data_IF_437154295662
#
_entry.id   IF_437154295662
#
_cell.length_a   1.000
_cell.length_b   1.000
_cell.length_c   1.000
_cell.angle_alpha   90.00
_cell.angle_beta   90.00
_cell.angle_gamma   90.00
#
_symmetry.space_group_name_H-M   'P 1'
#
loop_
_entity.id
_entity.type
_entity.pdbx_description
1 polymer ?
#
# COMPACT_ATOMS: atom_id res chain seq x y z
N UNK A 1 -1.48 17.29 30.89
CA UNK A 1 -1.59 18.17 29.39
C UNK A 1 -2.87 17.18 28.41
N UNK A 2 -4.13 17.21 29.00
CA UNK A 2 -4.99 16.65 27.94
C UNK A 2 -5.92 17.76 27.49
N UNK A 3 -5.55 18.90 27.23
CA UNK A 3 -6.93 19.56 27.01
C UNK A 3 -6.78 20.25 25.76
N UNK A 4 -6.09 20.05 24.35
CA UNK A 4 -5.88 21.09 22.95
C UNK A 4 -6.46 20.14 22.04
N UNK A 5 -6.36 18.91 21.88
CA UNK A 5 -7.12 18.05 21.16
C UNK A 5 -8.94 18.21 21.02
N UNK A 6 -9.41 17.88 22.32
CA UNK A 6 -10.93 18.28 22.47
C UNK A 6 -11.77 19.61 22.03
N UNK A 7 -10.86 20.88 21.97
CA UNK A 7 -11.67 21.85 21.84
C UNK A 7 -11.35 22.10 20.30
N UNK A 8 -9.90 21.40 19.28
CA UNK A 8 -9.91 21.54 17.91
C UNK A 8 -10.92 20.54 17.39
N UNK A 9 -11.08 19.57 18.20
CA UNK A 9 -12.41 18.71 17.41
C UNK A 9 -14.03 19.56 17.43
N UNK A 10 -14.64 20.09 18.97
CA UNK A 10 -15.55 20.66 19.55
C UNK A 10 -15.78 21.79 18.18
N UNK A 11 -14.81 22.56 17.84
CA UNK A 11 -14.91 23.65 17.07
C UNK A 11 -15.51 22.79 15.34
N UNK A 12 -14.50 22.01 14.74
CA UNK A 12 -14.72 21.01 13.93
C UNK A 12 -15.80 20.24 13.78
N UNK A 13 -16.67 20.01 14.47
CA UNK A 13 -18.25 18.97 14.23
C UNK A 13 -19.21 19.58 15.22
N UNK A 14 -18.86 21.01 15.54
CA UNK A 14 -20.16 22.17 15.66
C UNK A 14 -21.30 21.30 16.73
N UNK A 15 -22.44 21.06 16.53
CA UNK A 15 -23.58 20.53 16.63
C UNK A 15 -23.99 19.08 17.60
N UNK A 16 -22.35 18.34 16.84
CA UNK A 16 -22.78 17.02 17.86
C UNK A 16 -21.28 16.60 18.11
N UNK A 17 -20.81 17.50 18.55
CA UNK A 17 -19.49 17.49 19.48
C UNK A 17 -19.39 16.81 20.52
N UNK A 18 -20.09 16.71 21.21
CA UNK A 18 -19.97 15.36 22.45
C UNK A 18 -19.92 14.38 21.82
N UNK A 19 -20.60 13.75 21.35
CA UNK A 19 -20.38 12.56 20.59
C UNK A 19 -19.50 12.00 20.17
N UNK A 20 -19.02 12.84 19.06
CA UNK A 20 -17.34 12.81 18.45
C UNK A 20 -16.30 12.56 19.74
N UNK A 21 -16.67 13.39 20.46
CA UNK A 21 -15.63 13.55 21.89
C UNK A 21 -15.59 12.04 22.01
N UNK A 22 -16.80 11.51 22.83
CA UNK A 22 -17.09 10.22 23.30
C UNK A 22 -16.49 9.31 22.33
N UNK A 23 -16.39 9.07 21.50
CA UNK A 23 -16.49 7.97 20.33
C UNK A 23 -14.33 8.13 20.29
N UNK A 24 -13.97 9.72 20.11
CA UNK A 24 -12.51 9.52 20.09
C UNK A 24 -12.28 9.12 21.53
N UNK A 25 -12.28 9.21 21.92
CA UNK A 25 -11.80 8.83 23.89
C UNK A 25 -11.86 7.54 23.97
N UNK A 26 -13.00 6.75 23.78
CA UNK A 26 -13.05 5.43 23.06
C UNK A 26 -12.38 4.73 22.43
N UNK A 27 -12.00 5.59 21.36
CA UNK A 27 -10.64 4.84 20.32
C UNK A 27 -9.52 5.09 21.17
N UNK A 28 -9.00 6.08 21.33
CA UNK A 28 -7.66 6.65 22.21
C UNK A 28 -7.94 5.28 23.73
N UNK A 29 -9.08 5.24 23.83
CA UNK A 29 -8.71 4.60 25.12
C UNK A 29 -8.28 3.19 24.71
N UNK A 30 -8.80 2.33 23.60
CA UNK A 30 -8.02 0.81 23.30
C UNK A 30 -6.86 0.93 21.97
N UNK A 31 -7.41 1.94 21.34
CA UNK A 31 -6.10 2.24 20.30
C UNK A 31 -4.79 3.41 20.62
N UNK A 32 -4.15 2.86 21.86
CA UNK A 32 -2.90 3.78 22.42
C UNK A 32 -1.83 4.04 21.23
N UNK A 33 -1.54 3.53 19.99
CA UNK A 33 -0.83 3.81 18.93
C UNK A 33 -1.08 5.15 18.13
N UNK A 34 -2.63 5.34 18.47
CA UNK A 34 -3.19 6.64 17.28
C UNK A 34 -3.14 7.71 18.42
N UNK A 35 -2.95 8.97 17.88
CA UNK A 35 -2.73 10.08 18.17
C UNK A 35 -3.88 11.32 17.89
N UNK A 36 -4.59 12.07 18.46
CA UNK A 36 -5.77 12.74 17.66
C UNK A 36 -4.50 14.22 17.28
N UNK A 37 -4.90 14.71 16.27
CA UNK A 37 -4.48 16.09 15.66
C UNK A 37 -5.00 16.79 14.89
N UNK A 38 -4.54 18.11 14.22
CA UNK A 38 -4.84 18.27 12.93
C UNK A 38 -4.52 18.25 11.99
N UNK A 39 -4.43 18.16 10.96
CA UNK A 39 -4.11 17.56 9.53
C UNK A 39 -4.68 18.52 8.61
N UNK A 40 -4.10 19.07 7.65
CA UNK A 40 -4.11 19.42 6.34
C UNK A 40 -4.59 18.17 5.35
N UNK A 41 -5.63 18.57 4.49
CA UNK A 41 -5.82 17.38 3.49
C UNK A 41 -6.79 18.21 2.40
N UNK A 42 -5.87 17.72 0.76
CA UNK A 42 -6.15 18.28 -0.20
C UNK A 42 -7.65 17.15 -0.84
N UNK A 43 -8.43 18.35 -0.97
CA UNK A 43 -9.71 17.52 -1.42
C UNK A 43 -9.61 16.97 -3.31
N UNK A 44 -9.85 16.13 -4.20
CA UNK A 44 -9.94 15.68 -5.66
C UNK A 44 -9.66 16.97 -6.34
N UNK A 45 -10.63 18.09 -5.44
CA UNK A 45 -11.25 18.86 -6.55
C UNK A 45 -10.12 20.20 -6.01
N UNK A 46 -8.87 19.85 -5.51
CA UNK A 46 -7.41 20.70 -5.14
C UNK A 46 -8.18 21.81 -3.61
N UNK A 47 -9.33 21.63 -3.37
CA UNK A 47 -9.27 22.55 -1.91
C UNK A 47 -8.71 21.66 -1.05
N UNK A 48 -8.05 22.91 -0.32
CA UNK A 48 -7.11 22.79 1.24
C UNK A 48 -8.20 22.58 1.82
N UNK A 49 -7.83 21.96 3.01
CA UNK A 49 -8.75 22.29 4.59
C UNK A 49 -7.78 21.82 5.63
N UNK A 50 -7.91 21.64 6.95
CA UNK A 50 -7.92 21.28 8.17
C UNK A 50 -8.63 20.14 8.61
N UNK A 51 -8.40 18.80 8.61
CA UNK A 51 -9.01 17.96 9.39
C UNK A 51 -8.70 17.68 10.50
N UNK A 52 -9.89 17.35 11.38
CA UNK A 52 -9.26 16.61 12.83
C UNK A 52 -9.10 15.22 12.10
N UNK A 53 -7.79 14.65 12.78
CA UNK A 53 -7.28 13.60 12.65
C UNK A 53 -6.84 12.25 13.82
N UNK A 54 -6.98 11.20 13.17
CA UNK A 54 -6.03 9.77 14.78
C UNK A 54 -5.30 9.64 13.66
N UNK A 55 -4.27 9.96 14.02
CA UNK A 55 -3.16 9.33 12.75
C UNK A 55 -2.10 8.63 14.06
N UNK A 56 -1.78 6.88 14.15
CA UNK A 56 -0.70 6.66 14.47
C UNK A 56 -1.02 4.57 13.80
N UNK A 57 -0.74 4.02 14.47
CA UNK A 57 -0.93 2.55 14.48
C UNK A 57 -1.89 2.24 14.88
N UNK A 58 -2.35 0.63 14.67
CA UNK A 58 -3.72 0.08 14.96
C UNK A 58 -2.73 -1.43 14.90
N UNK A 59 -2.96 -2.22 16.25
CA UNK A 59 -2.29 -3.48 16.79
C UNK A 59 -2.96 -4.64 15.43
N UNK A 60 -2.76 -5.39 14.78
CA UNK A 60 -3.16 -7.05 14.06
C UNK A 60 -2.36 -7.74 14.53
N UNK A 61 -2.99 -9.09 15.17
CA UNK A 61 -2.23 -10.57 14.86
C UNK A 61 -2.41 -11.29 14.49
N UNK A 62 -1.20 -11.41 13.51
CA UNK A 62 -0.64 -12.90 12.36
C UNK A 62 -0.13 -13.95 13.13
N UNK A 63 -0.41 -15.02 12.93
CA UNK A 63 0.11 -16.39 14.09
C UNK A 63 0.51 -15.77 15.24
N UNK A 64 0.19 -15.40 15.79
CA UNK A 64 0.63 -14.49 17.16
C UNK A 64 1.55 -13.75 17.36
N UNK A 65 2.07 -13.33 16.62
CA UNK A 65 3.25 -11.92 16.23
C UNK A 65 1.88 -10.79 16.14
N UNK A 66 2.04 -9.85 16.90
CA UNK A 66 1.60 -8.43 16.62
C UNK A 66 2.21 -7.53 15.85
N UNK A 67 1.86 -6.83 14.53
CA UNK A 67 1.72 -6.13 13.72
C UNK A 67 1.39 -4.99 13.81
N UNK A 68 2.08 -3.69 13.56
CA UNK A 68 1.44 -2.11 14.00
C UNK A 68 1.34 -1.36 12.29
N UNK A 69 -0.05 -1.54 11.85
CA UNK A 69 -0.64 -0.84 10.94
C UNK A 69 -0.67 0.60 11.05
N UNK A 70 0.27 1.19 10.18
CA UNK A 70 -0.32 2.77 10.58
C UNK A 70 -1.63 3.21 9.70
N UNK A 71 -2.65 3.64 10.80
CA UNK A 71 -3.35 4.55 9.80
C UNK A 71 -3.87 5.65 10.38
N UNK A 72 -4.49 6.17 9.25
CA UNK A 72 -4.92 8.10 9.79
C UNK A 72 -6.74 7.74 9.49
N UNK A 73 -7.14 8.16 10.35
CA UNK A 73 -8.93 8.32 9.99
C UNK A 73 -8.95 9.76 10.17
N UNK A 74 -9.48 10.27 9.25
CA UNK A 74 -9.99 11.78 9.14
C UNK A 74 -11.49 12.24 9.25
N UNK A 75 -11.98 13.23 10.44
CA UNK A 75 -13.11 14.11 10.15
C UNK A 75 -13.36 14.69 9.37
N UNK A 76 -14.39 14.49 8.78
CA UNK A 76 -15.00 15.83 7.15
C UNK A 76 -15.24 16.65 8.28
N UNK A 77 -16.00 17.96 7.72
CA UNK A 77 -16.61 18.58 8.05
C UNK A 77 -18.45 17.71 8.23
N UNK A 78 -18.63 18.35 9.08
CA UNK A 78 -20.51 17.53 9.52
C UNK A 78 -20.28 16.22 10.12
N UNK A 79 -18.77 15.67 10.33
CA UNK A 79 -18.53 13.88 10.95
C UNK A 79 -19.68 14.27 12.30
N UNK A 80 -20.65 13.26 13.05
CA UNK A 80 -20.65 11.80 12.70
C UNK A 80 -21.88 11.74 11.34
N UNK A 81 -22.20 12.76 10.76
CA UNK A 81 -23.32 12.43 9.45
C UNK A 81 -22.48 12.33 8.55
N UNK A 82 -21.30 12.96 8.28
CA UNK A 82 -20.34 12.70 7.01
C UNK A 82 -19.13 11.27 7.53
N UNK A 83 -19.38 10.28 6.87
CA UNK A 83 -18.55 9.22 7.19
C UNK A 83 -17.13 9.75 7.41
N UNK A 84 -16.38 9.30 8.33
CA UNK A 84 -14.73 9.55 8.30
C UNK A 84 -14.37 8.96 7.27
N UNK A 85 -13.06 9.06 6.49
CA UNK A 85 -12.40 8.77 5.80
C UNK A 85 -10.63 8.45 6.37
N UNK A 86 -10.61 7.01 5.85
CA UNK A 86 -9.50 6.35 6.49
C UNK A 86 -8.48 5.78 5.28
N UNK A 87 -7.24 6.14 5.52
CA UNK A 87 -6.25 5.57 4.99
C UNK A 87 -4.75 4.91 5.78
N UNK A 88 -4.67 4.06 5.27
CA UNK A 88 -3.08 3.27 4.94
C UNK A 88 -2.40 3.76 4.82
N UNK A 89 -0.69 4.35 6.20
CA UNK A 89 -0.20 5.45 5.69
C UNK A 89 1.39 4.68 6.02
N UNK A 90 2.08 4.09 4.92
CA UNK A 90 3.10 3.24 5.29
C UNK A 90 4.57 3.98 5.50
N UNK A 91 5.42 3.10 6.24
CA UNK A 91 6.57 4.24 6.69
C UNK A 91 7.66 4.12 5.23
N UNK A 92 8.64 4.62 5.71
CA UNK A 92 9.60 4.55 4.61
C UNK A 92 10.01 3.20 4.25
N UNK A 93 9.84 2.36 4.92
CA UNK A 93 10.27 0.96 5.36
C UNK A 93 9.41 -0.26 4.48
N UNK A 94 7.83 0.16 4.64
CA UNK A 94 6.52 -0.33 3.70
C UNK A 94 6.01 0.35 2.63
N UNK A 95 5.15 -0.56 1.87
CA UNK A 95 4.68 -0.64 0.66
C UNK A 95 3.20 -0.79 1.15
N UNK A 96 2.19 -0.44 0.32
CA UNK A 96 1.22 -0.49 0.02
C UNK A 96 0.48 -2.14 -0.78
N UNK A 97 -0.33 -2.61 -0.11
CA UNK A 97 -0.94 -4.39 -1.00
C UNK A 97 -2.03 -3.55 -1.22
N UNK A 98 -2.08 -3.38 -2.73
CA UNK A 98 -4.06 -3.12 -3.44
C UNK A 98 -4.78 -4.47 -3.02
N UNK A 99 -5.44 -3.73 -2.49
CA UNK A 99 -6.69 -4.74 -2.66
C UNK A 99 -8.20 -4.09 -2.47
N UNK A 100 -9.15 -5.27 -2.69
CA UNK A 100 -10.71 -4.92 -2.83
C UNK A 100 -10.90 -3.56 -1.59
N UNK A 101 -9.90 -3.71 -0.91
CA UNK A 101 -10.22 -2.70 0.91
C UNK A 101 -9.35 -1.76 1.18
N UNK A 102 -8.13 -1.33 -0.06
CA UNK A 102 -7.28 -0.57 0.27
C UNK A 102 -6.57 -0.46 -1.20
N UNK A 103 -6.90 1.41 -1.82
CA UNK A 103 -6.17 1.67 -2.92
C UNK A 103 -4.74 1.84 -2.82
N UNK A 104 -4.10 2.15 -3.99
CA UNK A 104 -3.15 2.49 -4.75
C UNK A 104 -2.36 3.60 -3.69
N UNK A 105 -3.57 4.18 -3.51
CA UNK A 105 -3.09 5.47 -2.66
C UNK A 105 -3.24 5.39 -0.97
N UNK A 106 -3.43 4.34 -0.25
CA UNK A 106 -3.88 3.86 0.70
C UNK A 106 -5.12 3.95 1.51
N UNK A 107 -6.35 4.68 0.55
CA UNK A 107 -7.11 4.95 0.77
C UNK A 107 -8.33 3.73 0.96
N UNK A 108 -8.95 3.56 1.90
CA UNK A 108 -9.51 2.48 2.40
C UNK A 108 -10.88 2.31 2.20
N UNK A 109 -11.35 1.20 1.86
CA UNK A 109 -12.83 0.75 1.25
C UNK A 109 -13.41 0.13 2.12
N UNK A 110 -14.69 -0.09 3.02
CA UNK A 110 -15.01 -1.13 3.48
C UNK A 110 -16.47 -0.88 4.00
N UNK A 111 -17.58 -2.15 3.69
CA UNK A 111 -19.12 -2.22 3.80
C UNK A 111 -19.39 -0.64 5.04
N UNK A 112 -18.39 -1.50 6.46
CA UNK A 112 -19.26 -0.27 7.40
C UNK A 112 -18.88 1.18 6.99
N UNK A 113 -17.86 1.76 5.95
CA UNK A 113 -17.75 2.94 5.54
C UNK A 113 -18.82 3.49 5.14
N UNK A 114 -19.68 2.59 4.23
CA UNK A 114 -20.16 2.01 2.51
C UNK A 114 -21.69 2.63 3.15
N UNK A 115 -21.97 1.76 4.57
CA UNK A 115 -23.20 1.81 4.99
C UNK A 115 -23.08 2.81 6.15
N UNK A 116 -22.19 3.65 6.75
CA UNK A 116 -22.24 4.07 7.78
C UNK A 116 -23.40 4.80 8.29
N UNK A 117 -24.26 4.67 9.27
CA UNK A 117 -25.16 5.61 10.18
C UNK A 117 -25.01 6.01 11.32
N UNK A 118 -24.79 7.67 11.44
CA UNK A 118 -24.34 8.31 12.32
C UNK A 118 -25.11 8.37 13.79
N UNK A 119 -25.99 7.46 13.69
CA UNK A 119 -26.68 7.11 14.74
C UNK A 119 -26.70 5.86 15.59
N UNK A 120 -25.66 4.69 14.53
CA UNK A 120 -25.46 3.57 15.19
C UNK A 120 -24.32 3.18 15.05
N UNK A 121 -23.56 3.77 14.45
CA UNK A 121 -22.02 3.31 13.62
C UNK A 121 -21.34 4.24 14.61
N UNK A 122 -19.64 3.74 14.43
CA UNK A 122 -18.75 4.49 15.83
C UNK A 122 -17.83 4.05 14.95
N UNK A 123 -16.27 5.06 15.31
CA UNK A 123 -15.09 4.91 15.01
C UNK A 123 -14.64 3.73 15.42
N UNK A 124 -14.64 3.62 16.75
CA UNK A 124 -14.50 2.26 17.29
C UNK A 124 -14.31 0.71 16.86
N UNK A 125 -15.82 0.55 16.01
CA UNK A 125 -16.22 -0.55 15.69
C UNK A 125 -15.55 -0.51 13.96
N UNK A 126 -15.50 0.76 13.28
CA UNK A 126 -14.67 0.80 12.12
C UNK A 126 -13.18 -0.07 12.46
N UNK A 127 -12.32 0.71 13.32
CA UNK A 127 -11.44 0.01 13.99
C UNK A 127 -11.26 -0.97 14.28
N UNK A 128 -11.67 -1.54 15.09
CA UNK A 128 -11.99 -3.33 15.02
C UNK A 128 -12.39 -4.31 13.79
N UNK A 129 -13.05 -3.32 12.59
CA UNK A 129 -13.40 -4.45 11.65
C UNK A 129 -11.81 -4.29 10.92
N UNK A 130 -11.61 -2.96 10.52
CA UNK A 130 -10.14 -2.82 9.69
C UNK A 130 -8.89 -4.00 10.36
N UNK A 131 -9.13 -3.99 12.09
CA UNK A 131 -8.36 -4.97 12.59
C UNK A 131 -8.48 -6.41 11.59
N UNK A 132 -9.60 -7.02 11.83
CA UNK A 132 -10.53 -7.97 11.21
C UNK A 132 -10.12 -8.44 10.06
N UNK A 133 -9.88 -7.70 9.41
CA UNK A 133 -10.00 -7.15 7.70
C UNK A 133 -8.33 -7.85 7.42
N UNK A 134 -7.61 -6.65 8.20
CA UNK A 134 -5.87 -6.42 7.81
C UNK A 134 -5.53 -7.87 8.83
N UNK A 135 -5.83 -8.38 9.44
CA UNK A 135 -5.39 -9.46 9.98
C UNK A 135 -5.79 -11.16 8.75
N UNK A 136 -6.70 -10.79 8.08
CA UNK A 136 -7.10 -11.53 6.86
C UNK A 136 -5.84 -11.19 6.28
N UNK A 137 -5.84 -9.89 5.43
CA UNK A 137 -5.13 -9.29 4.05
C UNK A 137 -4.28 -8.23 4.64
N UNK A 138 -2.99 -8.29 5.10
CA UNK A 138 -2.44 -7.33 5.94
C UNK A 138 -2.37 -6.30 4.10
N UNK A 139 -2.50 -5.24 4.75
CA UNK A 139 -2.79 -4.22 3.43
C UNK A 139 -0.53 -3.38 3.82
N UNK A 140 -0.21 -3.26 4.18
CA UNK A 140 1.29 -2.95 4.13
C UNK A 140 2.28 -4.38 3.53
N UNK A 141 3.41 -4.31 3.21
CA UNK A 141 4.23 -5.17 3.44
C UNK A 141 5.76 -4.57 3.59
N UNK A 142 6.80 -5.14 3.94
CA UNK A 142 7.78 -4.38 4.57
C UNK A 142 8.85 -4.12 2.82
N UNK A 143 9.51 -3.44 2.97
CA UNK A 143 10.20 -2.73 1.88
C UNK A 143 11.90 -3.04 2.34
N UNK A 144 12.95 -3.41 2.12
CA UNK A 144 14.02 -3.81 2.37
C UNK A 144 14.68 -2.86 1.17
N UNK A 145 15.56 -1.59 1.50
CA UNK A 145 16.10 -1.07 0.63
C UNK A 145 17.18 -1.71 0.62
N UNK A 146 17.47 -2.04 -0.46
CA UNK A 146 18.94 -2.60 -0.39
C UNK A 146 19.96 -1.63 -0.39
N UNK A 147 21.20 -1.43 -0.85
CA UNK A 147 22.14 -0.87 -1.37
C UNK A 147 22.09 0.09 -2.52
N UNK A 148 21.27 1.24 -2.76
CA UNK A 148 21.54 1.99 -3.94
C UNK A 148 22.50 1.56 -4.42
N UNK A 149 22.75 1.01 -5.95
CA UNK A 149 24.01 1.56 -6.77
C UNK A 149 23.23 2.34 -7.78
N UNK A 150 23.30 3.61 -7.18
CA UNK A 150 23.91 4.76 -8.35
C UNK A 150 25.05 4.58 -9.53
N UNK A 151 24.22 3.88 -10.70
CA UNK A 151 25.20 4.20 -11.90
C UNK A 151 24.85 5.55 -12.58
N UNK A 152 25.55 6.24 -11.97
CA UNK A 152 26.07 7.37 -13.06
C UNK A 152 26.17 7.27 -14.27
N UNK A 153 25.80 8.31 -14.64
CA UNK A 153 26.38 8.48 -16.20
C UNK A 153 27.85 8.34 -16.70
N UNK A 154 28.09 7.91 -17.46
CA UNK A 154 28.89 7.99 -18.32
C UNK A 154 28.97 8.66 -20.11
N UNK A 155 28.58 9.25 -20.73
CA UNK A 155 28.15 10.00 -21.70
C UNK A 155 29.98 10.55 -22.11
N UNK A 156 30.96 9.96 -23.05
CA UNK A 156 31.70 10.21 -23.53
C UNK A 156 31.61 9.99 -25.42
N UNK A 157 31.04 11.37 -26.25
CA UNK A 157 32.15 12.17 -27.04
C UNK A 157 32.29 11.64 -28.59
N UNK A 158 31.78 12.07 -29.56
CA UNK A 158 31.92 13.84 -30.09
C UNK A 158 30.95 13.82 -31.25
N UNK A 159 31.08 14.65 -31.76
CA UNK A 159 30.52 15.08 -32.98
C UNK A 159 30.56 15.55 -34.61
N UNK A 160 29.86 15.52 -34.55
CA UNK A 160 29.60 16.37 -36.12
C UNK A 160 28.12 16.58 -37.02
N UNK A 161 28.21 17.53 -38.11
CA UNK A 161 27.08 18.18 -38.38
C UNK A 161 26.57 17.88 -39.80
N UNK A 162 25.29 18.22 -40.17
CA UNK A 162 24.63 18.83 -41.47
C UNK A 162 24.24 17.63 -42.46
N UNK A 163 22.91 17.51 -42.74
CA UNK A 163 22.72 18.25 -43.75
C UNK A 163 21.26 17.39 -44.46
N UNK A 164 20.27 17.86 -44.45
CA UNK A 164 18.96 18.17 -45.45
C UNK A 164 19.02 17.67 -46.82
N UNK A 165 17.94 17.47 -47.69
CA UNK A 165 17.22 17.91 -47.98
C UNK A 165 15.95 16.92 -48.57
N UNK A 166 15.00 17.13 -48.26
CA UNK A 166 13.49 16.63 -49.07
C UNK A 166 13.09 15.74 -49.94
N UNK A 167 11.85 15.25 -49.46
CA UNK A 167 10.71 14.72 -50.41
C UNK A 167 10.19 13.76 -50.19
N UNK A 168 9.01 14.22 -50.22
CA UNK A 168 7.85 13.58 -50.23
C UNK A 168 7.46 12.35 -49.29
N UNK A 169 6.04 12.00 -48.85
CA UNK A 169 4.21 12.09 -49.32
C UNK A 169 3.75 11.81 -48.45
N UNK A 170 2.62 12.31 -47.59
CA UNK A 170 1.24 11.89 -47.16
C UNK A 170 1.02 10.36 -46.39
N UNK A 171 0.33 10.88 -46.00
CA UNK A 171 -1.32 9.70 -45.48
C UNK A 171 -0.89 8.68 -44.36
N UNK A 172 -2.65 9.35 -43.08
CA UNK A 172 -2.69 8.86 -42.07
C UNK A 172 -3.98 7.62 -42.87
N UNK A 173 -4.48 7.27 -41.89
CA UNK A 173 -4.28 6.11 -40.82
C UNK A 173 -4.63 4.40 -41.53
N UNK A 174 -4.71 3.41 -40.64
CA UNK A 174 -6.15 3.51 -40.15
C UNK A 174 -5.62 2.40 -38.81
N UNK A 175 -6.21 2.84 -37.46
CA UNK A 175 -6.27 1.74 -36.49
C UNK A 175 -6.45 0.36 -36.37
N UNK A 176 -5.83 -0.52 -35.59
CA UNK A 176 -6.20 -1.40 -35.75
C UNK A 176 -5.21 -2.20 -34.12
N UNK A 177 -6.39 -2.66 -33.16
CA UNK A 177 -5.92 -3.01 -31.74
C UNK A 177 -4.77 -4.23 -31.95
N UNK A 178 -3.50 -3.86 -30.77
CA UNK A 178 -2.80 -4.96 -30.73
C UNK A 178 -3.51 -5.30 -28.67
N UNK A 179 -3.44 -6.56 -29.68
CA UNK A 179 -3.66 -7.69 -28.34
C UNK A 179 -3.15 -7.78 -27.08
N UNK A 180 -3.72 -7.62 -25.84
CA UNK A 180 -3.64 -7.91 -24.69
C UNK A 180 -2.13 -8.87 -24.61
N UNK A 181 -0.93 -8.59 -24.43
CA UNK A 181 0.41 -9.18 -24.02
C UNK A 181 -0.21 -10.26 -22.80
N UNK A 182 -0.74 -11.75 -23.19
CA UNK A 182 -0.49 -12.68 -21.61
C UNK A 182 1.12 -12.85 -21.87
N UNK A 183 1.42 -11.71 -20.56
CA UNK A 183 2.87 -11.77 -20.21
C UNK A 183 3.33 -12.97 -19.50
N UNK A 184 4.19 -13.90 -20.21
CA UNK A 184 4.62 -14.85 -19.77
C UNK A 184 5.22 -15.01 -18.72
N UNK A 185 4.77 -15.51 -17.17
CA UNK A 185 5.72 -15.64 -16.59
C UNK A 185 7.03 -16.10 -16.15
N UNK A 186 8.52 -15.26 -16.48
CA UNK A 186 9.62 -15.37 -16.50
C UNK A 186 10.38 -15.77 -15.52
N UNK A 187 11.28 -16.32 -15.35
CA UNK A 187 12.49 -16.66 -13.92
C UNK A 187 12.85 -15.13 -13.86
N UNK A 188 13.31 -14.73 -12.36
CA UNK A 188 13.34 -13.12 -12.48
C UNK A 188 14.97 -13.33 -12.27
N UNK A 189 15.72 -14.16 -12.53
CA UNK A 189 17.06 -14.51 -12.55
C UNK A 189 17.94 -14.63 -14.38
N UNK A 190 17.21 -15.17 -14.69
CA UNK A 190 17.54 -15.43 -16.07
C UNK A 190 16.96 -14.75 -17.17
N UNK A 191 15.60 -14.27 -17.03
CA UNK A 191 14.48 -13.76 -17.42
C UNK A 191 14.35 -14.64 -19.00
N UNK A 192 14.58 -16.01 -19.06
CA UNK A 192 14.93 -16.60 -20.63
C UNK A 192 13.76 -17.97 -20.38
N UNK A 193 13.40 -18.18 -18.80
CA UNK A 193 12.99 -19.89 -18.41
C UNK A 193 11.91 -19.43 -18.38
N UNK A 194 10.75 -20.35 -17.86
CA UNK A 194 9.53 -20.30 -17.13
C UNK A 194 10.03 -20.56 -15.74
N UNK A 195 9.00 -20.14 -14.32
CA UNK A 195 9.32 -20.27 -13.44
C UNK A 195 8.65 -22.09 -13.16
N UNK A 196 9.54 -22.87 -13.00
CA UNK A 196 8.94 -24.54 -12.45
C UNK A 196 9.46 -25.01 -11.29
N UNK A 197 10.02 -23.92 -10.29
CA UNK A 197 10.79 -24.33 -8.83
C UNK A 197 10.55 -23.88 -7.82
N UNK A 198 9.62 -24.10 -6.53
CA UNK A 198 9.09 -23.90 -6.02
C UNK A 198 10.06 -23.89 -4.60
N UNK A 199 10.47 -23.23 -3.92
CA UNK A 199 11.54 -22.93 -2.72
C UNK A 199 10.92 -22.91 -1.28
N UNK A 200 11.55 -24.41 -0.40
CA UNK A 200 11.07 -24.57 1.09
C UNK A 200 11.77 -23.81 1.29
N UNK A 201 11.18 -23.35 3.06
CA UNK A 201 9.80 -23.35 3.27
C UNK A 201 9.18 -22.23 2.69
N UNK A 202 9.51 -20.93 2.24
CA UNK A 202 8.71 -20.15 1.67
C UNK A 202 8.01 -19.94 0.65
N UNK A 203 7.55 -21.22 0.10
CA UNK A 203 6.84 -21.76 -1.28
C UNK A 203 6.65 -20.35 -2.64
N UNK A 204 7.97 -19.84 -2.45
CA UNK A 204 7.89 -18.98 -3.73
C UNK A 204 8.38 -19.40 -4.88
N UNK A 205 7.22 -19.33 -6.53
CA UNK A 205 7.77 -19.98 -7.60
C UNK A 205 7.68 -18.73 -8.22
N UNK A 206 9.12 -18.34 -8.56
CA UNK A 206 9.41 -17.32 -9.22
C UNK A 206 10.99 -17.48 -10.30
N UNK A 207 11.46 -19.09 -10.21
CA UNK A 207 12.56 -19.56 -10.96
C UNK A 207 12.03 -20.40 -11.54
N UNK A 208 13.69 -20.75 -13.11
CA UNK A 208 13.45 -22.15 -13.24
C UNK A 208 14.65 -22.81 -12.41
N UNK A 209 14.05 -24.38 -12.79
CA UNK A 209 15.15 -25.16 -11.74
C UNK A 209 17.06 -24.71 -11.51
N UNK A 210 17.59 -24.05 -12.61
CA UNK A 210 18.96 -24.00 -12.77
C UNK A 210 19.05 -22.55 -11.71
N UNK A 211 18.07 -21.87 -12.10
CA UNK A 211 18.80 -20.26 -10.83
C UNK A 211 18.48 -20.89 -9.80
N UNK A 212 17.17 -21.96 -9.46
CA UNK A 212 16.86 -21.87 -8.08
C UNK A 212 18.13 -23.05 -7.46
N UNK A 213 18.73 -23.88 -8.18
CA UNK A 213 19.68 -24.77 -7.34
C UNK A 213 21.24 -23.73 -7.40
N UNK A 214 21.12 -22.93 -8.10
CA UNK A 214 22.41 -22.16 -7.48
C UNK A 214 22.24 -21.47 -6.90
N UNK A 215 20.92 -20.55 -6.40
CA UNK A 215 20.79 -19.75 -5.41
C UNK A 215 20.85 -20.85 -4.17
N UNK A 216 20.40 -21.51 -3.79
CA UNK A 216 20.66 -22.42 -2.71
C UNK A 216 21.87 -23.85 -2.60
N UNK A 217 22.99 -23.25 -3.73
CA UNK A 217 24.13 -23.55 -3.25
C UNK A 217 25.00 -22.01 -2.56
N UNK A 218 24.65 -20.91 -3.18
CA UNK A 218 25.87 -19.62 -2.96
C UNK A 218 25.25 -18.91 -2.16
N UNK A 219 23.77 -18.36 -1.95
CA UNK A 219 23.04 -17.46 -1.08
C UNK A 219 22.38 -17.74 -0.29
N UNK A 220 21.83 -19.72 -0.48
CA UNK A 220 20.71 -20.13 0.37
C UNK A 220 19.38 -19.06 0.84
N UNK A 221 19.20 -18.15 0.34
CA UNK A 221 18.01 -16.89 0.88
C UNK A 221 17.43 -17.09 -0.67
N UNK A 222 15.85 -17.33 -0.68
CA UNK A 222 14.76 -16.85 -1.69
C UNK A 222 15.30 -15.39 -2.42
N UNK A 223 15.13 -15.00 -3.53
CA UNK A 223 15.06 -13.80 -4.03
C UNK A 223 14.09 -13.03 -3.62
N UNK A 224 12.73 -14.00 -3.31
CA UNK A 224 11.61 -13.05 -3.49
C UNK A 224 11.30 -12.44 -2.18
N UNK A 225 11.32 -13.56 -1.25
CA UNK A 225 11.56 -13.01 0.25
C UNK A 225 12.27 -12.68 1.25
N UNK A 226 13.83 -13.32 0.86
CA UNK A 226 14.78 -13.78 1.28
C UNK A 226 14.85 -14.84 2.63
N UNK A 227 13.97 -15.45 3.09
CA UNK A 227 13.43 -16.54 3.67
C UNK A 227 14.93 -17.55 3.36
N UNK A 228 15.19 -18.46 4.01
CA UNK A 228 16.42 -19.42 4.28
C UNK A 228 15.64 -20.29 3.32
N UNK A 229 16.54 -20.97 2.10
CA UNK A 229 16.24 -21.82 1.16
C UNK A 229 16.63 -23.08 1.85
N UNK A 230 15.96 -24.28 2.27
CA UNK A 230 16.38 -25.18 2.89
C UNK A 230 16.10 -26.40 1.90
N UNK A 231 14.86 -26.39 0.67
CA UNK A 231 14.88 -27.21 -0.40
C UNK A 231 14.54 -27.06 -1.32
N UNK A 232 14.94 -27.35 -2.24
CA UNK A 232 13.67 -26.51 -4.16
C UNK A 232 13.44 -27.97 -4.77
N UNK A 233 12.28 -27.61 -5.00
CA UNK A 233 11.18 -28.94 -5.53
C UNK A 233 10.49 -28.24 -7.06
N UNK A 234 10.84 -29.17 -7.91
CA UNK A 234 10.22 -28.69 -9.21
C UNK A 234 8.50 -28.98 -8.88
N UNK A 235 7.76 -27.98 -9.59
CA UNK A 235 6.33 -27.73 -10.33
C UNK A 235 6.68 -28.49 -11.70
N UNK A 236 5.22 -29.23 -11.87
CA UNK A 236 4.73 -29.92 -12.88
C UNK A 236 3.45 -29.02 -13.28
N UNK A 237 3.56 -28.81 -14.36
CA UNK A 237 2.34 -27.97 -14.54
C UNK A 237 1.73 -29.42 -15.31
N UNK A 238 0.19 -29.55 -15.06
CA UNK A 238 -1.06 -30.56 -15.49
C UNK A 238 -2.04 -30.07 -16.34
#
# INVERSE_FOLDING_TARGET
>A
MAASWRSALIRKTKKKANSCVKDVEQVLKYFHGLRPGIQEYTYENGRQTELFAMEGTIPIKIKGVTYNIPVCVLLQEGHPEVVPLVYVRPTSSMAIKVSPYVDANGKVYHPYLHKWNYKSSNINTLLQELCRIFTQNPPVYTISRGPSNSISQQSQGNSHQDARPSGSLCQDPPAQGSKSDESKKECIICMSKEPNSVLIPCGHLGLCMACAREIQRNSKQCPVCRSVIDQVHQVYES
#
